data_IF_189766401873
#
_entry.id   IF_189766401873
#
_cell.length_a   1.000
_cell.length_b   1.000
_cell.length_c   1.000
_cell.angle_alpha   90.00
_cell.angle_beta   90.00
_cell.angle_gamma   90.00
#
_symmetry.space_group_name_H-M   'P 1'
#
loop_
_entity.id
_entity.type
_entity.pdbx_description
1 polymer ?
#
# COMPACT_ATOMS: atom_id res chain seq x y z
N UNK A 1 11.74 21.17 1.47
CA UNK A 1 10.06 21.69 1.89
C UNK A 1 8.93 21.46 0.87
N UNK A 2 7.79 20.59 1.44
CA UNK A 2 6.45 20.57 0.81
C UNK A 2 5.99 21.61 0.40
N UNK A 3 5.59 21.70 -1.08
CA UNK A 3 4.91 22.71 -1.62
C UNK A 3 3.88 22.77 -1.29
N UNK A 4 2.78 23.60 -0.87
CA UNK A 4 1.50 23.40 -0.48
C UNK A 4 0.55 23.39 -1.91
N UNK A 5 0.87 22.88 -2.88
CA UNK A 5 0.32 22.46 -3.76
C UNK A 5 -1.06 22.70 -4.38
N UNK A 6 -2.56 22.79 -3.56
CA UNK A 6 -3.65 22.91 -3.76
C UNK A 6 -3.51 24.57 -3.07
N UNK A 7 -3.17 25.29 -2.28
CA UNK A 7 -3.43 26.40 -1.77
C UNK A 7 -2.46 27.07 -3.25
N UNK A 8 -1.51 26.77 -3.81
CA UNK A 8 -1.00 27.96 -5.11
C UNK A 8 -2.03 27.26 -6.40
N UNK A 9 -2.67 26.33 -6.43
CA UNK A 9 -3.75 26.27 -6.98
C UNK A 9 -4.81 26.60 -7.39
N UNK A 10 -5.33 27.26 -5.95
CA UNK A 10 -6.38 28.23 -6.07
C UNK A 10 -6.13 29.37 -5.96
N UNK A 11 -5.04 29.49 -5.59
CA UNK A 11 -4.35 31.27 -5.68
C UNK A 11 -4.29 31.62 -7.23
N UNK A 12 -3.67 30.66 -8.09
CA UNK A 12 -3.32 31.00 -9.62
C UNK A 12 -4.57 31.18 -10.23
N UNK A 13 -5.22 30.37 -9.67
CA UNK A 13 -6.40 30.43 -10.78
C UNK A 13 -7.46 31.49 -10.59
N UNK A 14 -7.20 31.70 -9.09
CA UNK A 14 -8.36 33.10 -9.07
C UNK A 14 -7.53 34.39 -9.53
N UNK A 15 -6.36 34.40 -9.70
CA UNK A 15 -5.87 35.50 -10.32
C UNK A 15 -5.60 35.24 -11.90
N UNK A 16 -5.67 34.16 -12.37
CA UNK A 16 -5.81 33.63 -13.34
C UNK A 16 -7.03 34.62 -13.71
N UNK A 17 -8.21 34.47 -13.61
CA UNK A 17 -9.39 34.92 -13.60
C UNK A 17 -9.75 36.04 -13.45
N UNK A 18 -9.28 36.66 -12.32
CA UNK A 18 -8.84 38.10 -12.02
C UNK A 18 -8.66 38.99 -13.49
N UNK A 19 -7.08 38.43 -13.58
CA UNK A 19 -6.72 38.71 -14.70
C UNK A 19 -7.08 39.02 -16.25
N UNK A 20 -7.40 37.60 -16.35
CA UNK A 20 -8.48 37.51 -17.62
C UNK A 20 -9.92 38.45 -17.88
N UNK A 21 -10.43 38.82 -16.95
CA UNK A 21 -11.66 39.48 -16.77
C UNK A 21 -11.28 40.87 -17.02
N UNK A 22 -10.30 41.60 -15.77
CA UNK A 22 -10.09 42.61 -16.13
C UNK A 22 -8.88 43.44 -17.11
N UNK A 23 -8.05 42.42 -17.61
CA UNK A 23 -7.08 43.20 -17.98
C UNK A 23 -6.41 41.89 -19.50
N UNK A 24 -7.00 41.24 -20.10
CA UNK A 24 -6.57 40.16 -20.91
C UNK A 24 -5.20 40.26 -21.86
N UNK A 25 -5.51 41.65 -22.41
CA UNK A 25 -4.16 42.10 -23.15
C UNK A 25 -3.41 42.77 -22.58
N UNK A 26 -2.95 42.75 -20.92
CA UNK A 26 -1.81 43.71 -20.08
C UNK A 26 -0.86 42.28 -20.13
N UNK A 27 0.30 42.70 -20.73
CA UNK A 27 1.38 42.15 -20.02
C UNK A 27 2.49 42.51 -18.54
N UNK A 28 2.62 41.44 -17.40
CA UNK A 28 2.77 41.84 -16.21
C UNK A 28 4.37 41.11 -16.21
N UNK A 29 5.10 42.16 -16.01
CA UNK A 29 6.74 42.10 -16.03
C UNK A 29 6.89 40.38 -17.12
N UNK A 30 6.69 40.90 -18.48
CA UNK A 30 6.75 40.23 -19.51
C UNK A 30 5.60 38.71 -19.39
N UNK A 31 5.17 38.85 -18.50
CA UNK A 31 4.18 37.51 -18.87
C UNK A 31 2.69 37.94 -19.46
N UNK A 32 2.11 37.15 -20.54
CA UNK A 32 0.99 37.21 -20.96
C UNK A 32 0.76 36.14 -20.08
N UNK A 33 -1.36 37.11 -19.98
CA UNK A 33 -2.68 36.22 -20.14
C UNK A 33 -2.27 34.68 -20.16
N UNK A 34 -2.07 34.44 -21.56
CA UNK A 34 -2.12 32.95 -21.95
C UNK A 34 -0.95 31.65 -21.40
N UNK A 35 -0.08 32.58 -21.69
CA UNK A 35 1.32 32.15 -21.10
C UNK A 35 0.79 31.82 -19.45
N UNK A 36 0.48 32.46 -18.79
CA UNK A 36 0.28 32.12 -17.41
C UNK A 36 -1.05 31.23 -17.48
N UNK A 37 -2.27 31.09 -18.08
CA UNK A 37 -3.33 29.92 -17.91
C UNK A 37 -2.66 28.63 -18.28
N UNK A 38 -1.71 28.97 -19.36
CA UNK A 38 -0.86 27.71 -20.00
C UNK A 38 -0.04 26.47 -18.77
N UNK A 39 0.63 27.50 -18.01
CA UNK A 39 1.28 26.57 -17.01
C UNK A 39 0.44 26.24 -15.79
N UNK A 40 -0.58 27.08 -15.48
CA UNK A 40 -1.95 26.63 -14.78
C UNK A 40 -2.42 25.26 -15.00
N UNK A 41 -2.48 24.90 -16.87
CA UNK A 41 -3.10 23.60 -17.59
C UNK A 41 -1.74 22.46 -17.22
N UNK A 42 -0.81 22.82 -17.29
CA UNK A 42 0.72 22.05 -17.58
C UNK A 42 0.56 21.40 -15.68
N UNK A 43 0.68 22.10 -14.84
CA UNK A 43 0.17 21.70 -13.78
C UNK A 43 -0.78 20.64 -13.41
N UNK A 44 -2.12 21.01 -13.69
CA UNK A 44 -3.17 20.18 -13.74
C UNK A 44 -3.10 18.68 -14.12
N UNK A 45 -2.34 19.19 -15.53
CA UNK A 45 -1.89 17.82 -16.37
C UNK A 45 -1.04 16.64 -15.46
N UNK A 46 -0.12 16.93 -14.90
CA UNK A 46 0.66 16.63 -13.77
C UNK A 46 -0.13 16.06 -12.61
N UNK A 47 -0.98 16.64 -11.80
CA UNK A 47 -1.58 16.51 -11.10
C UNK A 47 -2.79 15.05 -11.52
N UNK A 48 -3.24 15.20 -12.69
CA UNK A 48 -4.13 14.15 -13.35
C UNK A 48 -2.91 12.69 -13.60
N UNK A 49 -2.31 12.95 -14.37
CA UNK A 49 -0.79 11.67 -14.34
C UNK A 49 -0.87 11.17 -13.15
N UNK A 50 -0.25 11.99 -11.94
CA UNK A 50 -0.18 11.27 -10.88
C UNK A 50 -1.56 10.39 -10.10
N UNK A 51 -2.56 11.45 -10.38
CA UNK A 51 -3.35 10.47 -10.14
C UNK A 51 -3.87 8.90 -10.42
N UNK A 52 -3.48 9.09 -12.33
CA UNK A 52 -3.70 7.88 -12.99
C UNK A 52 -2.70 6.34 -12.71
N UNK A 53 -1.34 7.24 -12.38
CA UNK A 53 -0.56 6.15 -11.88
C UNK A 53 -0.62 5.68 -10.54
N UNK A 54 -1.15 6.57 -9.27
CA UNK A 54 -1.85 6.00 -8.28
C UNK A 54 -2.92 4.82 -8.13
N UNK A 55 -3.66 4.92 -9.41
CA UNK A 55 -4.58 4.00 -9.17
C UNK A 55 -4.18 2.77 -9.79
N UNK A 56 -3.10 2.86 -11.06
CA UNK A 56 -2.69 1.79 -11.13
C UNK A 56 -1.51 1.19 -10.72
N UNK A 57 -1.16 1.78 -9.45
CA UNK A 57 -0.54 1.25 -8.41
C UNK A 57 -1.16 0.47 -7.36
N UNK A 58 -2.29 1.19 -7.14
CA UNK A 58 -3.90 0.60 -6.54
C UNK A 58 -3.54 -1.05 -7.13
N UNK A 59 -3.91 -0.53 -8.57
CA UNK A 59 -4.39 -2.30 -9.11
C UNK A 59 -2.97 -3.29 -9.56
N UNK A 60 -1.90 -2.57 -9.44
CA UNK A 60 -0.80 -3.82 -9.68
C UNK A 60 -0.83 -4.42 -8.21
N UNK A 61 -1.03 -4.13 -6.97
CA UNK A 61 -0.51 -4.14 -5.82
C UNK A 61 -2.19 -5.13 -5.63
N UNK A 62 -3.16 -4.95 -5.55
CA UNK A 62 -4.31 -5.96 -5.56
C UNK A 62 -4.05 -7.39 -6.96
N UNK A 63 -3.61 -6.97 -7.58
CA UNK A 63 -3.02 -8.32 -8.75
C UNK A 63 -1.88 -9.26 -7.82
N UNK A 64 -0.88 -8.53 -7.41
CA UNK A 64 0.14 -8.75 -6.69
C UNK A 64 -0.72 -9.49 -5.42
N UNK A 65 -1.42 -9.36 -4.47
CA UNK A 65 -1.94 -9.72 -3.52
C UNK A 65 -2.85 -10.57 -3.51
N UNK A 66 -3.41 -10.98 -5.09
CA UNK A 66 -3.94 -12.03 -5.37
C UNK A 66 -3.47 -13.19 -5.68
N UNK A 67 -2.25 -12.75 -6.51
CA UNK A 67 -1.31 -14.28 -6.63
C UNK A 67 -0.39 -14.25 -5.22
N UNK A 68 0.09 -13.60 -4.40
CA UNK A 68 0.28 -14.04 -3.10
C UNK A 68 -0.55 -15.03 -2.38
N UNK A 69 -1.84 -14.68 -2.51
CA UNK A 69 -3.01 -15.71 -1.61
C UNK A 69 -2.52 -17.14 -2.35
N UNK A 70 -2.77 -16.86 -3.78
CA UNK A 70 -2.88 -18.43 -4.41
C UNK A 70 -1.52 -19.38 -4.05
N UNK A 71 -0.30 -18.73 -3.79
CA UNK A 71 0.81 -19.35 -3.51
C UNK A 71 0.63 -19.27 -2.11
N UNK A 72 0.07 -18.77 -0.94
CA UNK A 72 -0.03 -19.37 0.23
C UNK A 72 -0.69 -20.69 0.13
N UNK A 73 -1.83 -20.28 -0.72
CA UNK A 73 -2.76 -21.63 -0.61
C UNK A 73 -2.24 -22.65 -1.54
N UNK A 74 -1.23 -22.70 -2.11
CA UNK A 74 -0.26 -23.69 -2.85
C UNK A 74 0.63 -24.43 -1.77
N UNK A 75 1.38 -23.33 -0.43
CA UNK A 75 2.50 -23.59 0.39
C UNK A 75 1.61 -24.76 0.77
N UNK A 76 0.46 -24.73 1.41
CA UNK A 76 -0.44 -25.20 2.25
C UNK A 76 -0.67 -26.26 2.13
N UNK A 77 -1.27 -26.70 0.58
CA UNK A 77 -1.45 -27.65 0.16
C UNK A 77 0.06 -28.71 -0.50
N UNK A 78 1.10 -28.13 -0.67
CA UNK A 78 2.71 -28.52 -0.19
C UNK A 78 2.97 -29.11 1.07
N UNK A 79 2.75 -28.46 1.97
CA UNK A 79 3.16 -28.84 3.61
C UNK A 79 2.04 -30.18 3.59
N UNK A 80 0.80 -30.08 3.60
CA UNK A 80 -0.18 -31.48 3.61
C UNK A 80 0.34 -32.54 3.31
N UNK A 81 0.66 -32.30 1.71
CA UNK A 81 1.60 -33.17 0.97
C UNK A 81 2.22 -33.86 0.99
N UNK A 82 3.81 -33.32 1.96
CA UNK A 82 4.76 -33.72 2.32
C UNK A 82 4.59 -34.67 3.60
N UNK A 83 3.82 -33.73 4.96
CA UNK A 83 2.87 -34.19 5.74
C UNK A 83 2.52 -35.93 5.89
N UNK A 84 1.57 -35.85 4.18
CA UNK A 84 1.39 -37.43 4.23
C UNK A 84 1.81 -38.32 3.54
N UNK A 85 2.68 -37.96 2.95
CA UNK A 85 3.63 -38.94 2.62
C UNK A 85 4.97 -39.58 2.90
N UNK A 86 4.93 -41.08 2.76
CA UNK A 86 5.46 -41.88 3.61
C UNK A 86 7.11 -41.55 3.81
N UNK A 87 7.78 -40.99 2.78
CA UNK A 87 9.17 -41.14 2.65
C UNK A 87 9.40 -39.81 2.98
N UNK A 88 8.54 -38.61 2.83
CA UNK A 88 9.15 -37.12 2.90
C UNK A 88 8.38 -36.60 4.82
N UNK A 89 7.64 -37.29 5.36
CA UNK A 89 6.48 -37.25 6.30
C UNK A 89 7.13 -36.02 7.14
N UNK A 90 6.22 -35.70 8.61
CA UNK A 90 6.65 -34.65 9.49
C UNK A 90 7.94 -34.25 10.02
N UNK A 91 8.71 -35.76 10.57
CA UNK A 91 10.22 -35.46 10.68
C UNK A 91 11.33 -35.60 10.11
N UNK A 92 11.28 -35.48 8.68
CA UNK A 92 12.26 -35.57 7.42
C UNK A 92 12.91 -34.26 7.57
N UNK A 93 13.66 -33.61 7.17
CA UNK A 93 14.65 -32.89 7.50
C UNK A 93 14.41 -31.28 6.37
N UNK A 94 13.19 -32.23 5.50
CA UNK A 94 12.44 -31.26 4.25
C UNK A 94 11.13 -30.27 4.56
N UNK A 95 10.78 -30.84 6.08
CA UNK A 95 9.36 -30.56 6.97
C UNK A 95 10.32 -28.71 7.78
N UNK A 96 11.18 -29.44 8.23
CA UNK A 96 11.58 -28.09 9.01
C UNK A 96 12.73 -27.44 8.10
N UNK A 97 13.00 -27.58 6.81
CA UNK A 97 13.92 -26.87 6.02
C UNK A 97 12.89 -25.47 5.06
N UNK A 98 11.64 -26.06 5.23
CA UNK A 98 10.27 -25.43 4.54
C UNK A 98 9.87 -24.38 5.91
N UNK A 99 10.65 -24.28 7.38
CA UNK A 99 10.36 -23.53 8.36
C UNK A 99 9.03 -23.71 9.26
N UNK A 100 8.55 -25.21 9.18
CA UNK A 100 7.58 -26.10 9.88
C UNK A 100 8.39 -26.54 11.06
N UNK A 101 7.55 -26.83 12.62
CA UNK A 101 8.35 -27.37 13.53
C UNK A 101 8.36 -28.87 13.25
N UNK A 102 8.83 -29.92 13.35
CA UNK A 102 8.57 -31.37 13.17
C UNK A 102 7.86 -31.88 14.55
N UNK A 103 7.01 -32.74 14.25
CA UNK A 103 6.34 -33.64 15.81
C UNK A 103 7.40 -33.76 16.92
N UNK A 104 8.89 -34.22 16.79
CA UNK A 104 9.83 -34.91 17.61
C UNK A 104 10.44 -32.87 18.21
N UNK A 105 10.21 -31.99 17.29
CA UNK A 105 11.14 -30.45 17.89
C UNK A 105 9.34 -30.02 18.44
N UNK A 106 8.56 -30.53 18.07
CA UNK A 106 6.92 -29.93 18.87
C UNK A 106 7.36 -30.02 20.24
N UNK A 107 7.70 -29.10 20.58
CA UNK A 107 7.24 -29.02 22.20
C UNK A 107 5.75 -28.99 22.40
N UNK A 108 5.27 -29.77 23.38
CA UNK A 108 4.02 -29.76 23.54
C UNK A 108 3.92 -29.06 24.83
N UNK A 109 3.50 -27.71 25.03
CA UNK A 109 3.54 -26.99 25.90
C UNK A 109 3.29 -25.48 25.83
N UNK A 110 2.02 -25.51 25.95
CA UNK A 110 0.88 -24.17 26.57
C UNK A 110 0.07 -24.62 27.43
N UNK A 111 0.60 -25.16 28.44
CA UNK A 111 -0.07 -24.85 29.67
C UNK A 111 -0.47 -24.08 30.19
N UNK A 112 -1.76 -23.38 30.05
CA UNK A 112 -2.74 -22.38 30.39
C UNK A 112 -2.63 -22.64 32.02
N UNK A 113 -1.90 -22.18 32.74
CA UNK A 113 -1.98 -22.34 34.55
C UNK A 113 -3.26 -21.54 34.37
N UNK A 114 -4.57 -22.04 35.34
CA UNK A 114 -5.63 -21.52 35.60
C UNK A 114 -4.58 -20.10 37.17
N UNK A 115 -4.82 -18.92 36.95
CA UNK A 115 -4.11 -17.80 37.80
C UNK A 115 -5.37 -17.68 38.80
N UNK A 116 -4.62 -18.67 40.25
CA UNK A 116 -6.03 -18.31 41.30
C UNK A 116 -6.77 -17.53 41.79
N UNK A 117 -7.92 -17.43 41.34
CA UNK A 117 -8.99 -16.38 41.95
C UNK A 117 -8.61 -16.09 43.23
N UNK A 118 -7.49 -14.99 43.89
CA UNK A 118 -7.46 -14.43 45.25
C UNK A 118 -8.51 -14.18 45.50
N UNK A 119 -9.38 -14.78 46.15
CA UNK A 119 -10.50 -14.84 47.48
C UNK A 119 -10.46 -13.39 47.87
N UNK A 120 -11.47 -12.45 47.43
CA UNK A 120 -11.88 -11.44 48.42
C UNK A 120 -12.99 -12.00 49.31
N UNK A 121 -13.28 -12.23 50.63
CA UNK A 121 -14.01 -11.85 51.80
C UNK A 121 -12.94 -11.95 53.28
N UNK A 122 -13.26 -11.60 54.26
CA UNK A 122 -13.97 -9.83 54.43
C UNK A 122 -13.69 -8.92 55.33
#
# INVERSE_FOLDING_TARGET
MSVANKRIRERVTRMNNAWKQGAPTAVFKGIKQPDFQAKIERAATKDQEIADLEAQVKLKKEERDAIYKELNADSIEVRDGVEGDVDFGKNHPLYEGMGFTSDDNRASGLTRKKKESSGVKV
#
